data_IF_359065594419
#
_entry.id   IF_359065594419
#
_cell.length_a   1.000
_cell.length_b   1.000
_cell.length_c   1.000
_cell.angle_alpha   90.00
_cell.angle_beta   90.00
_cell.angle_gamma   90.00
#
_symmetry.space_group_name_H-M   'P 1'
#
loop_
_entity.id
_entity.type
_entity.pdbx_description
1 polymer ?
#
# COMPACT_ATOMS: atom_id res chain seq x y z
N UNK A 1 -88.51 -26.41 6.51
CA UNK A 1 -88.15 -27.05 7.21
C UNK A 1 -86.80 -27.80 6.74
N UNK A 2 -85.83 -26.92 6.17
CA UNK A 2 -84.12 -26.44 6.88
C UNK A 2 -83.74 -27.66 6.60
N UNK A 3 -82.56 -27.95 4.88
CA UNK A 3 -82.08 -27.22 4.78
C UNK A 3 -80.59 -26.72 5.80
N UNK A 4 -79.57 -27.95 6.00
CA UNK A 4 -78.07 -27.87 6.54
C UNK A 4 -78.32 -28.95 6.96
N UNK A 5 -77.50 -30.07 6.11
CA UNK A 5 -76.15 -30.46 6.84
C UNK A 5 -75.59 -31.57 6.29
N UNK A 6 -75.47 -30.96 4.71
CA UNK A 6 -74.25 -31.49 3.68
C UNK A 6 -73.45 -30.17 3.25
N UNK A 7 -72.42 -29.41 4.17
CA UNK A 7 -71.91 -28.61 3.56
C UNK A 7 -71.15 -28.40 4.89
N UNK A 8 -70.17 -29.50 4.96
CA UNK A 8 -69.16 -28.91 6.25
C UNK A 8 -68.16 -30.65 6.01
N UNK A 9 -67.57 -31.07 4.58
CA UNK A 9 -66.87 -31.59 4.20
C UNK A 9 -66.03 -31.36 3.32
N UNK A 10 -65.61 -30.01 3.06
CA UNK A 10 -65.11 -29.50 1.55
C UNK A 10 -63.98 -28.34 1.70
N UNK A 11 -64.06 -27.90 3.06
CA UNK A 11 -62.80 -27.16 3.46
C UNK A 11 -61.55 -27.63 4.70
N UNK A 12 -60.93 -28.62 4.12
CA UNK A 12 -60.02 -28.78 4.38
C UNK A 12 -58.98 -29.29 3.01
N UNK A 13 -58.81 -28.52 2.24
CA UNK A 13 -56.96 -28.49 1.49
C UNK A 13 -56.60 -27.87 1.96
N UNK A 14 -55.69 -28.13 3.40
CA UNK A 14 -54.88 -27.62 3.83
C UNK A 14 -53.33 -27.09 2.56
N UNK A 15 -53.72 -25.80 2.35
CA UNK A 15 -52.51 -25.17 1.63
C UNK A 15 -51.45 -25.44 2.07
N UNK A 16 -50.80 -26.54 1.02
CA UNK A 16 -49.71 -27.31 1.18
C UNK A 16 -48.65 -25.97 1.05
N UNK A 17 -47.96 -25.18 1.74
CA UNK A 17 -46.97 -24.51 1.53
C UNK A 17 -45.94 -24.95 1.36
N UNK A 18 -45.51 -25.67 0.13
CA UNK A 18 -44.40 -26.07 -0.07
C UNK A 18 -42.95 -25.10 0.26
N UNK A 19 -42.53 -24.95 1.50
CA UNK A 19 -41.24 -24.40 1.78
C UNK A 19 -40.72 -24.46 0.15
N UNK A 20 -40.29 -23.09 -0.52
CA UNK A 20 -39.89 -23.50 -1.64
C UNK A 20 -38.42 -23.73 -1.47
N UNK A 21 -37.67 -24.90 -1.34
CA UNK A 21 -36.41 -25.00 -0.64
C UNK A 21 -35.81 -23.88 -1.56
N UNK A 22 -35.08 -22.81 -0.85
CA UNK A 22 -33.88 -22.07 -0.96
C UNK A 22 -32.58 -22.14 -1.61
N UNK A 23 -32.62 -23.02 -2.33
CA UNK A 23 -31.01 -23.13 -2.78
C UNK A 23 -30.44 -22.17 -3.71
N UNK A 24 -29.13 -22.10 -3.20
CA UNK A 24 -28.48 -21.42 -3.72
C UNK A 24 -27.06 -20.91 -2.93
N UNK A 25 -25.78 -20.32 -3.42
CA UNK A 25 -24.47 -20.09 -3.40
C UNK A 25 -24.15 -19.06 -3.91
N UNK A 26 -23.75 -18.06 -2.76
CA UNK A 26 -22.89 -16.85 -2.98
C UNK A 26 -21.38 -17.33 -3.20
N UNK A 27 -20.58 -17.22 -3.74
CA UNK A 27 -19.88 -16.94 -3.83
C UNK A 27 -18.72 -15.30 -3.73
N UNK A 28 -17.59 -15.16 -2.94
CA UNK A 28 -16.99 -13.99 -3.31
C UNK A 28 -15.78 -14.49 -4.03
N UNK A 29 -15.36 -13.26 -4.96
CA UNK A 29 -14.21 -13.09 -5.75
C UNK A 29 -13.43 -11.91 -5.45
N UNK A 30 -12.31 -11.85 -5.29
CA UNK A 30 -11.90 -10.71 -5.82
C UNK A 30 -10.97 -10.72 -7.02
N UNK A 31 -10.23 -9.40 -7.35
CA UNK A 31 -10.16 -9.16 -8.63
C UNK A 31 -8.32 -8.15 -8.07
N UNK A 32 -7.23 -8.83 -7.95
CA UNK A 32 -5.74 -8.60 -7.91
C UNK A 32 -5.37 -7.24 -9.17
N UNK A 33 -6.03 -7.28 -9.96
CA UNK A 33 -5.47 -6.67 -11.32
C UNK A 33 -6.04 -5.44 -11.37
N UNK A 34 -7.69 -5.82 -11.15
CA UNK A 34 -8.10 -4.01 -10.94
C UNK A 34 -8.29 -2.98 -9.82
N UNK A 35 -6.91 -3.36 -9.08
CA UNK A 35 -7.25 -2.20 -7.96
C UNK A 35 -6.96 -1.08 -8.72
N UNK A 36 -7.69 -0.10 -7.95
CA UNK A 36 -7.61 1.57 -8.23
C UNK A 36 -6.64 1.58 -7.15
N UNK A 37 -5.84 2.62 -8.04
CA UNK A 37 -4.51 3.09 -6.92
C UNK A 37 -4.86 4.76 -7.34
N UNK A 38 -5.11 5.06 -5.70
CA UNK A 38 -4.35 7.15 -6.02
C UNK A 38 -4.13 7.30 -5.45
N UNK A 39 -3.43 8.44 -4.90
CA UNK A 39 -2.25 8.75 -4.00
C UNK A 39 -2.82 8.97 -2.53
N UNK A 40 -4.14 9.10 -2.21
CA UNK A 40 -4.88 9.28 -1.27
C UNK A 40 -5.56 7.62 -0.58
N UNK A 41 -5.69 6.65 -1.19
CA UNK A 41 -6.51 5.28 -1.09
C UNK A 41 -6.33 4.11 -2.17
N UNK A 42 -6.16 3.30 -1.93
CA UNK A 42 -6.52 1.95 -3.17
C UNK A 42 -7.82 1.23 -2.82
N UNK A 43 -8.61 1.28 -3.74
CA UNK A 43 -9.80 0.07 -3.94
C UNK A 43 -9.47 -1.03 -4.23
N UNK A 44 -9.39 -1.79 -3.61
CA UNK A 44 -9.38 -3.68 -3.84
C UNK A 44 -11.46 -3.94 -4.31
N UNK A 45 -11.38 -4.60 -5.71
CA UNK A 45 -12.88 -4.39 -5.75
C UNK A 45 -12.72 -6.28 -5.69
N UNK A 46 -14.33 -6.20 -5.18
CA UNK A 46 -14.73 -7.38 -5.13
C UNK A 46 -15.81 -7.88 -5.52
N UNK A 47 -15.79 -9.06 -5.89
CA UNK A 47 -17.45 -9.67 -6.47
C UNK A 47 -18.44 -10.12 -5.32
N UNK A 48 -19.51 -10.47 -5.23
CA UNK A 48 -20.69 -11.38 -5.10
C UNK A 48 -21.20 -11.52 -6.22
N UNK A 49 -21.00 -13.09 -6.46
CA UNK A 49 -21.63 -13.97 -7.34
C UNK A 49 -22.67 -15.10 -7.20
N UNK A 50 -23.70 -14.46 -7.09
CA UNK A 50 -25.00 -15.52 -6.63
C UNK A 50 -24.93 -16.62 -8.32
N UNK A 51 -25.27 -18.33 -7.46
CA UNK A 51 -25.31 -19.02 -8.24
C UNK A 51 -26.68 -19.28 -7.71
N UNK A 52 -27.67 -19.19 -8.60
CA UNK A 52 -28.96 -19.77 -8.27
C UNK A 52 -29.85 -20.59 -9.56
N UNK A 53 -30.50 -22.19 -9.10
CA UNK A 53 -31.40 -22.68 -9.68
C UNK A 53 -33.11 -21.89 -9.96
N UNK A 54 -32.97 -20.82 -8.61
CA UNK A 54 -34.12 -19.74 -8.05
C UNK A 54 -33.60 -18.46 -7.79
N UNK A 55 -33.59 -17.35 -8.43
CA UNK A 55 -33.25 -16.47 -7.99
C UNK A 55 -34.07 -15.58 -7.10
N UNK A 56 -35.30 -16.46 -6.85
CA UNK A 56 -36.12 -15.26 -6.14
C UNK A 56 -36.25 -15.16 -4.17
N UNK A 57 -35.27 -16.44 -3.64
CA UNK A 57 -34.56 -16.65 -1.97
C UNK A 57 -33.82 -16.16 -1.44
N UNK A 58 -32.48 -15.83 -2.53
CA UNK A 58 -31.73 -15.06 -2.11
C UNK A 58 -31.68 -13.56 -2.18
N UNK A 59 -32.92 -13.08 -0.80
CA UNK A 59 -33.23 -11.69 -1.02
C UNK A 59 -32.28 -10.37 -1.50
N UNK A 60 -31.21 -10.66 -2.25
CA UNK A 60 -30.42 -9.71 -2.66
C UNK A 60 -29.38 -9.19 -1.23
N UNK A 61 -29.23 -9.86 -0.41
CA UNK A 61 -28.49 -9.20 1.09
C UNK A 61 -27.82 -10.39 1.45
N UNK A 62 -27.00 -9.54 2.01
CA UNK A 62 -25.63 -10.18 2.35
C UNK A 62 -25.28 -9.85 3.55
N UNK A 63 -24.35 -10.02 4.90
CA UNK A 63 -23.78 -9.74 6.46
C UNK A 63 -22.40 -10.07 6.07
N UNK A 64 -21.73 -8.49 5.81
CA UNK A 64 -20.20 -8.71 6.06
C UNK A 64 -19.79 -8.93 7.90
N UNK A 65 -18.97 -9.95 8.29
CA UNK A 65 -18.40 -10.00 9.47
C UNK A 65 -17.48 -8.94 9.55
N UNK A 66 -17.11 -8.07 10.29
CA UNK A 66 -16.11 -6.84 10.30
C UNK A 66 -15.54 -7.81 11.76
N UNK A 67 -14.01 -7.38 11.52
CA UNK A 67 -13.06 -7.65 12.27
C UNK A 67 -12.53 -6.66 13.64
N UNK A 68 -13.06 -5.36 13.20
CA UNK A 68 -13.40 -4.44 14.44
C UNK A 68 -14.85 -3.64 13.95
N UNK A 69 -15.51 -3.53 14.70
CA UNK A 69 -16.63 -2.41 14.09
C UNK A 69 -16.84 -1.50 12.95
N UNK A 70 -15.62 -1.14 12.71
CA UNK A 70 -15.13 -0.35 11.31
C UNK A 70 -14.81 -1.36 10.13
N UNK A 71 -14.42 -2.00 10.53
CA UNK A 71 -13.88 -2.42 8.63
C UNK A 71 -13.21 -3.75 9.06
N UNK A 72 -12.69 -4.08 7.99
CA UNK A 72 -12.12 -5.38 7.91
C UNK A 72 -10.62 -5.44 8.05
N UNK A 73 -9.67 -6.12 9.20
CA UNK A 73 -8.61 -6.17 9.39
C UNK A 73 -7.29 -6.98 7.94
N UNK A 74 -6.65 -6.10 7.66
CA UNK A 74 -5.62 -6.80 6.43
C UNK A 74 -3.93 -6.82 7.58
N UNK A 75 -3.59 -7.95 7.51
CA UNK A 75 -2.10 -7.89 8.11
C UNK A 75 -1.20 -8.05 7.43
N UNK A 76 0.37 -7.48 7.65
CA UNK A 76 1.42 -7.92 6.76
C UNK A 76 2.44 -8.32 7.98
N UNK A 77 3.70 -8.58 7.75
CA UNK A 77 4.46 -9.70 8.60
C UNK A 77 4.77 -8.31 10.08
N UNK A 78 4.63 -6.83 9.40
CA UNK A 78 4.78 -5.67 9.88
C UNK A 78 4.22 -4.98 10.52
N UNK A 79 3.23 -4.85 9.73
CA UNK A 79 1.84 -3.50 9.92
C UNK A 79 0.65 -4.43 9.82
N UNK A 80 -0.64 -3.83 10.53
CA UNK A 80 -2.07 -4.07 10.32
C UNK A 80 -2.45 -2.77 9.12
N UNK A 81 -3.45 -2.87 8.20
CA UNK A 81 -4.20 -1.53 7.86
C UNK A 81 -6.03 -2.49 8.05
N UNK A 82 -6.55 -1.08 8.15
CA UNK A 82 -8.04 -1.24 7.76
C UNK A 82 -8.45 -0.96 6.28
N UNK A 83 -9.26 -2.24 6.17
CA UNK A 83 -10.18 -2.03 5.16
C UNK A 83 -11.49 -1.59 4.74
N UNK A 84 -12.15 -0.87 4.34
CA UNK A 84 -13.50 -0.14 4.92
C UNK A 84 -14.12 -0.66 3.09
N UNK A 85 -15.19 -1.14 3.51
CA UNK A 85 -16.10 -1.70 2.37
C UNK A 85 -16.61 -0.26 1.76
N UNK A 86 -16.81 -0.21 0.99
CA UNK A 86 -17.15 1.27 -0.42
C UNK A 86 -17.28 0.54 -1.51
N UNK A 87 -18.13 1.94 -1.98
CA UNK A 87 -18.86 1.85 -3.72
C UNK A 87 -17.38 2.16 -4.12
N UNK A 88 -17.57 2.23 -5.53
CA UNK A 88 -16.32 2.52 -6.78
C UNK A 88 -15.98 3.99 -6.52
N UNK A 89 -16.47 4.66 -5.72
CA UNK A 89 -16.50 6.47 -5.45
C UNK A 89 -15.49 6.62 -4.11
N UNK A 90 -15.04 5.25 -3.50
CA UNK A 90 -14.55 5.08 -2.13
C UNK A 90 -15.32 5.64 -1.36
N UNK A 91 -16.73 5.99 -1.36
CA UNK A 91 -18.07 5.99 -0.19
C UNK A 91 -18.09 4.94 0.68
N UNK A 92 -17.56 4.82 2.10
CA UNK A 92 -18.91 4.15 2.57
C UNK A 92 -19.87 3.56 2.60
N UNK A 93 -20.45 2.35 2.30
CA UNK A 93 -21.79 1.76 1.84
C UNK A 93 -22.08 0.39 2.89
N UNK A 94 -23.23 0.25 2.59
CA UNK A 94 -23.56 -0.83 3.59
C UNK A 94 -24.19 -0.25 5.40
N UNK A 95 -25.30 -0.81 5.88
CA UNK A 95 -25.99 -0.83 7.02
C UNK A 95 -25.44 -1.71 8.17
N UNK A 96 -25.40 -0.77 9.32
CA UNK A 96 -24.94 -1.40 10.53
C UNK A 96 -25.90 -2.51 10.78
N UNK A 97 -25.21 -3.70 10.84
CA UNK A 97 -26.17 -4.50 11.56
C UNK A 97 -25.53 -5.43 12.96
N UNK A 98 -25.51 -4.95 13.52
CA UNK A 98 -24.94 -5.10 15.09
C UNK A 98 -23.76 -4.99 15.25
N UNK A 99 -22.54 -5.42 15.22
CA UNK A 99 -20.98 -5.28 15.01
C UNK A 99 -20.83 -5.78 13.43
N UNK A 100 -21.80 -5.70 12.74
CA UNK A 100 -21.36 -6.18 11.23
C UNK A 100 -21.85 -5.55 9.75
N UNK A 101 -21.66 -5.30 8.79
CA UNK A 101 -22.30 -4.41 7.96
C UNK A 101 -23.32 -5.34 6.80
N UNK A 102 -24.59 -4.88 7.12
CA UNK A 102 -25.53 -5.31 6.13
C UNK A 102 -25.57 -4.85 4.67
N UNK A 103 -25.17 -5.09 3.59
CA UNK A 103 -24.89 -4.68 2.19
C UNK A 103 -26.68 -5.33 1.66
N UNK A 104 -27.27 -4.59 0.56
CA UNK A 104 -28.09 -4.92 0.05
C UNK A 104 -28.15 -4.52 -1.86
N UNK A 105 -27.97 -5.56 -2.64
CA UNK A 105 -27.68 -5.82 -4.13
C UNK A 105 -28.90 -6.26 -5.07
N UNK A 106 -29.88 -6.32 -4.64
CA UNK A 106 -31.12 -5.82 -5.09
C UNK A 106 -31.57 -6.85 -6.43
N UNK A 107 -31.81 -8.32 -6.73
CA UNK A 107 -31.56 -8.71 -7.72
C UNK A 107 -30.82 -8.80 -8.67
N UNK A 108 -29.36 -8.97 -8.16
CA UNK A 108 -28.35 -8.46 -8.75
C UNK A 108 -27.50 -9.91 -8.64
N UNK A 109 -27.29 -10.59 -10.31
CA UNK A 109 -26.60 -11.90 -10.25
C UNK A 109 -24.95 -11.80 -9.64
N UNK A 110 -24.49 -10.40 -9.77
CA UNK A 110 -23.33 -10.08 -9.90
C UNK A 110 -23.37 -8.41 -9.03
N UNK A 111 -22.89 -8.58 -7.90
CA UNK A 111 -22.54 -7.11 -7.16
C UNK A 111 -21.57 -7.43 -6.68
N UNK A 112 -20.40 -5.88 -7.05
CA UNK A 112 -19.40 -5.36 -7.29
C UNK A 112 -19.59 -4.36 -5.92
N UNK A 113 -18.38 -4.68 -5.12
CA UNK A 113 -18.01 -3.61 -3.95
C UNK A 113 -16.57 -3.18 -4.34
N UNK A 114 -16.01 -2.47 -3.41
CA UNK A 114 -14.54 -2.27 -3.08
C UNK A 114 -14.56 -2.45 -1.51
N UNK A 115 -12.97 -2.58 -1.05
CA UNK A 115 -12.56 -2.38 0.05
C UNK A 115 -11.79 -1.39 -0.08
N UNK A 116 -11.84 0.06 0.33
CA UNK A 116 -10.91 1.01 0.72
C UNK A 116 -9.89 1.14 1.39
N UNK A 117 -8.96 0.84 1.29
CA UNK A 117 -7.70 1.45 2.13
C UNK A 117 -6.74 2.88 2.43
N UNK A 118 -7.41 3.78 2.89
CA UNK A 118 -6.55 5.04 3.40
C UNK A 118 -5.51 4.98 3.36
N UNK A 119 -4.65 4.30 4.09
CA UNK A 119 -3.34 4.27 4.01
C UNK A 119 -2.10 3.23 3.19
N UNK A 120 -2.94 2.58 2.21
CA UNK A 120 -1.90 1.80 1.12
C UNK A 120 -0.91 2.77 0.61
N UNK A 121 -1.58 4.05 0.40
CA UNK A 121 -0.02 4.99 -0.86
C UNK A 121 1.05 4.66 0.67
N UNK A 122 0.84 4.66 1.66
CA UNK A 122 2.03 5.41 2.67
C UNK A 122 1.81 3.93 3.28
N UNK A 123 1.63 3.24 3.02
CA UNK A 123 2.23 1.70 4.20
C UNK A 123 3.08 1.04 3.49
N UNK A 124 3.76 0.34 4.89
CA UNK A 124 5.40 -0.50 4.25
C UNK A 124 5.12 -1.65 3.28
N UNK A 125 6.15 -1.73 2.81
CA UNK A 125 6.10 -2.78 1.64
C UNK A 125 5.52 -4.31 1.99
N UNK A 126 4.84 -4.70 1.21
CA UNK A 126 4.55 -6.39 1.43
C UNK A 126 2.98 -6.87 1.16
N UNK A 127 3.01 -8.11 1.61
CA UNK A 127 1.58 -8.57 1.03
C UNK A 127 0.88 -8.27 2.02
N UNK A 128 -0.13 -8.26 2.08
CA UNK A 128 -1.50 -7.85 3.41
C UNK A 128 -2.30 -8.87 2.92
N UNK A 129 -2.81 -9.54 3.94
CA UNK A 129 -3.82 -10.56 3.66
C UNK A 129 -5.07 -10.17 5.02
N UNK A 130 -6.23 -10.25 4.26
CA UNK A 130 -7.47 -10.00 5.65
C UNK A 130 -8.10 -10.95 4.94
N UNK A 131 -9.40 -11.44 5.69
CA UNK A 131 -10.30 -12.94 5.00
C UNK A 131 -11.99 -11.96 5.54
N UNK A 132 -12.47 -12.16 4.66
CA UNK A 132 -14.18 -11.75 4.00
C UNK A 132 -14.59 -12.89 4.62
N UNK A 133 -15.56 -12.49 5.62
CA UNK A 133 -16.66 -13.23 6.24
C UNK A 133 -17.75 -12.91 5.64
N UNK A 134 -18.84 -13.57 4.60
CA UNK A 134 -19.83 -13.20 4.24
C UNK A 134 -21.31 -14.42 4.61
N UNK A 135 -22.04 -13.34 5.25
CA UNK A 135 -23.40 -14.29 6.05
C UNK A 135 -24.06 -14.43 5.30
N UNK A 136 -25.01 -14.72 4.65
CA UNK A 136 -26.02 -14.81 3.97
C UNK A 136 -27.33 -16.06 3.72
N UNK A 137 -28.52 -15.70 3.36
CA UNK A 137 -30.11 -16.70 3.69
C UNK A 137 -31.17 -15.55 4.24
N UNK A 138 -31.96 -16.33 4.48
CA UNK A 138 -33.40 -16.24 5.31
C UNK A 138 -32.75 -15.76 6.78
N UNK A 139 -31.65 -16.27 7.02
CA UNK A 139 -31.18 -16.09 8.47
C UNK A 139 -29.85 -15.72 8.58
N UNK A 140 -29.37 -15.33 7.83
CA UNK A 140 -27.49 -15.41 7.53
C UNK A 140 -26.90 -16.50 8.20
N UNK A 141 -27.34 -17.74 8.23
CA UNK A 141 -26.72 -18.95 8.53
C UNK A 141 -25.83 -19.34 7.81
N UNK A 142 -25.77 -19.83 6.39
CA UNK A 142 -24.88 -19.94 5.55
C UNK A 142 -23.60 -18.92 5.73
N UNK A 143 -22.65 -19.55 5.78
CA UNK A 143 -21.03 -18.42 5.62
C UNK A 143 -20.52 -18.87 4.40
N UNK A 144 -19.93 -17.82 3.60
CA UNK A 144 -19.01 -18.01 2.66
C UNK A 144 -17.81 -17.14 3.06
N UNK A 145 -16.21 -17.85 3.12
CA UNK A 145 -15.28 -17.26 3.19
C UNK A 145 -14.06 -17.03 2.47
N UNK A 146 -13.34 -16.07 2.23
CA UNK A 146 -12.82 -15.95 1.05
C UNK A 146 -11.29 -14.92 1.38
N UNK A 147 -10.65 -15.43 1.46
CA UNK A 147 -8.75 -15.07 2.11
C UNK A 147 -8.66 -13.93 0.75
N UNK A 148 -8.51 -12.91 1.09
CA UNK A 148 -8.27 -11.42 0.14
C UNK A 148 -6.36 -10.92 0.06
N UNK A 149 -5.85 -11.01 -0.84
CA UNK A 149 -4.44 -10.23 -0.75
C UNK A 149 -4.14 -9.20 -1.96
N UNK A 150 -3.35 -8.26 -1.30
CA UNK A 150 -2.81 -7.55 -2.00
C UNK A 150 -1.39 -7.17 -1.73
N UNK A 151 -0.48 -6.84 -2.76
CA UNK A 151 0.99 -6.60 -2.28
C UNK A 151 0.95 -4.83 -2.54
N UNK A 152 1.91 -4.47 -1.68
CA UNK A 152 2.65 -3.11 -2.12
C UNK A 152 4.00 -3.11 -2.11
N UNK A 153 4.59 -2.82 -3.24
CA UNK A 153 5.60 -3.17 -4.26
C UNK A 153 6.79 -2.41 -3.42
N UNK A 154 7.46 -2.60 -2.98
CA UNK A 154 9.17 -1.80 -2.18
C UNK A 154 9.21 -0.57 -3.33
N UNK A 155 9.43 0.27 -2.69
CA UNK A 155 10.34 1.65 -3.08
C UNK A 155 11.01 2.13 -2.28
N UNK A 156 11.91 3.11 -3.14
CA UNK A 156 12.84 3.80 -2.18
C UNK A 156 13.19 4.53 -3.51
N UNK A 157 13.15 6.06 -3.31
CA UNK A 157 13.30 7.74 -3.85
C UNK A 157 14.46 7.81 -2.99
N UNK A 158 15.19 9.07 -3.57
CA UNK A 158 16.11 10.03 -3.95
C UNK A 158 15.97 11.15 -4.72
N UNK A 159 16.39 12.02 -3.53
CA UNK A 159 16.76 13.72 -4.35
C UNK A 159 17.16 14.48 -3.53
N UNK A 160 18.09 15.18 -4.55
CA UNK A 160 19.09 16.37 -3.73
C UNK A 160 18.75 17.49 -3.92
N UNK A 161 18.90 18.30 -2.42
CA UNK A 161 18.58 19.80 -2.62
C UNK A 161 19.59 20.92 -2.68
N UNK A 162 19.80 21.47 -3.53
CA UNK A 162 21.38 22.39 -3.74
C UNK A 162 22.27 22.12 -4.75
N UNK A 163 21.52 21.34 -5.75
CA UNK A 163 22.54 20.61 -6.37
C UNK A 163 21.97 21.19 -7.79
N UNK A 164 22.89 21.32 -8.97
CA UNK A 164 21.49 21.48 -10.12
C UNK A 164 22.54 20.23 -11.38
N UNK A 165 20.62 19.94 -11.05
CA UNK A 165 20.50 18.65 -12.10
C UNK A 165 21.97 17.22 -11.64
N UNK A 166 22.33 17.29 -10.35
CA UNK A 166 23.07 16.57 -9.21
C UNK A 166 24.42 17.07 -9.31
N UNK A 167 24.90 18.07 -9.86
CA UNK A 167 25.61 18.58 -9.62
C UNK A 167 26.07 19.81 -8.29
N UNK A 168 26.72 19.29 -7.57
CA UNK A 168 27.20 20.21 -6.53
C UNK A 168 28.39 21.40 -6.29
N UNK A 169 28.34 22.49 -6.84
CA UNK A 169 29.12 23.39 -6.99
C UNK A 169 29.93 24.23 -5.55
N UNK A 170 31.50 23.27 -5.87
CA UNK A 170 32.38 23.76 -4.15
C UNK A 170 32.69 25.08 -3.91
N UNK A 171 32.80 25.90 -5.73
CA UNK A 171 33.37 27.38 -5.53
C UNK A 171 34.87 27.33 -5.57
N UNK A 172 35.54 28.45 -5.65
CA UNK A 172 36.96 28.43 -5.43
C UNK A 172 37.54 27.61 -4.09
N UNK A 173 37.65 26.92 -4.28
CA UNK A 173 38.60 25.81 -3.21
C UNK A 173 39.66 26.68 -2.14
N UNK A 174 39.60 26.48 -0.98
CA UNK A 174 40.89 26.65 0.22
C UNK A 174 40.84 25.77 1.15
N UNK A 175 41.93 25.39 1.81
CA UNK A 175 42.26 24.33 2.56
C UNK A 175 41.40 24.73 3.45
N UNK A 176 40.40 23.66 4.10
CA UNK A 176 39.45 23.53 4.71
C UNK A 176 37.96 24.16 4.32
N UNK A 177 37.58 24.55 3.45
CA UNK A 177 36.67 24.95 2.68
C UNK A 177 35.28 24.07 2.81
N UNK A 178 34.40 24.24 3.68
CA UNK A 178 33.19 23.21 3.52
C UNK A 178 32.19 23.84 2.53
N UNK A 179 31.16 22.50 2.51
CA UNK A 179 30.08 22.89 1.24
C UNK A 179 29.34 21.73 1.80
N UNK A 180 27.90 21.94 1.68
CA UNK A 180 27.12 20.94 1.97
C UNK A 180 25.93 21.08 1.14
N UNK A 181 24.99 19.25 0.92
CA UNK A 181 23.95 19.57 0.19
C UNK A 181 23.14 18.53 0.86
N UNK A 182 21.37 18.80 0.86
CA UNK A 182 20.83 17.82 1.23
C UNK A 182 20.36 17.01 0.67
N UNK A 183 20.30 15.39 1.60
CA UNK A 183 19.93 14.47 0.79
C UNK A 183 18.26 13.78 1.23
N UNK A 184 16.93 13.90 0.58
CA UNK A 184 16.34 13.48 0.80
C UNK A 184 15.71 11.87 0.29
N UNK A 185 15.34 11.02 1.48
CA UNK A 185 14.68 9.69 0.77
C UNK A 185 13.22 9.54 1.01
N UNK A 186 12.81 9.36 0.22
CA UNK A 186 11.26 8.93 -0.01
C UNK A 186 11.38 7.29 0.01
N UNK A 187 10.79 6.24 1.08
CA UNK A 187 10.62 5.47 1.11
C UNK A 187 9.08 4.23 1.94
N UNK A 188 8.76 2.97 1.63
CA UNK A 188 8.01 2.40 2.43
C UNK A 188 8.43 1.62 2.82
N UNK A 189 9.76 0.47 2.39
CA UNK A 189 10.49 -0.27 2.81
C UNK A 189 11.78 0.08 3.41
N UNK A 190 12.64 -0.56 4.72
CA UNK A 190 13.87 -0.86 4.50
C UNK A 190 15.14 -0.41 3.59
N UNK A 191 15.83 0.24 3.62
CA UNK A 191 16.69 0.29 2.46
C UNK A 191 18.91 0.78 3.17
N UNK A 192 19.31 0.22 2.50
CA UNK A 192 20.58 0.51 2.20
C UNK A 192 21.12 1.44 1.48
N UNK A 193 22.05 1.99 2.04
CA UNK A 193 22.60 2.98 1.04
C UNK A 193 24.61 3.26 1.09
N UNK A 194 25.06 3.06 0.11
CA UNK A 194 25.74 3.26 -0.62
C UNK A 194 26.54 4.66 -1.23
N UNK A 195 28.10 4.82 -0.57
CA UNK A 195 28.50 6.07 -1.57
C UNK A 195 30.21 6.24 -1.72
N UNK A 196 30.02 5.70 -3.02
CA UNK A 196 31.39 6.03 -3.82
C UNK A 196 32.14 6.83 -4.61
N UNK A 197 33.09 7.48 -4.50
CA UNK A 197 34.15 8.07 -5.24
C UNK A 197 34.51 7.60 -6.36
N UNK A 198 34.60 7.93 -7.75
CA UNK A 198 34.65 7.70 -8.83
C UNK A 198 36.64 7.73 -8.97
N UNK A 199 37.20 9.14 -8.01
CA UNK A 199 38.74 9.29 -7.86
C UNK A 199 39.22 9.17 -6.81
N UNK A 200 38.40 9.09 -5.56
CA UNK A 200 39.13 9.40 -4.38
C UNK A 200 39.24 10.99 -3.63
N UNK A 201 39.94 11.51 -5.04
CA UNK A 201 39.90 12.98 -5.05
C UNK A 201 38.94 13.82 -6.04
N UNK A 202 39.16 15.57 -5.72
CA UNK A 202 39.32 16.51 -6.59
C UNK A 202 40.23 16.34 -7.96
N UNK A 203 40.11 15.77 -8.71
CA UNK A 203 40.90 15.80 -9.85
C UNK A 203 40.76 16.86 -10.94
N UNK A 204 42.48 17.18 -11.27
CA UNK A 204 42.03 18.45 -12.35
C UNK A 204 41.98 17.69 -13.54
N UNK A 205 40.85 18.65 -14.19
CA UNK A 205 40.42 18.18 -15.66
C UNK A 205 41.11 18.19 -16.76
N UNK A 206 42.30 18.86 -16.74
CA UNK A 206 43.52 18.74 -18.02
C UNK A 206 44.60 17.82 -18.01
N UNK A 207 44.89 18.15 -16.38
CA UNK A 207 46.26 16.91 -15.89
C UNK A 207 45.70 16.49 -15.14
N UNK A 208 45.33 15.32 -14.73
CA UNK A 208 44.89 14.33 -13.56
C UNK A 208 45.98 13.78 -12.88
N UNK A 209 47.57 14.45 -12.87
CA UNK A 209 47.99 14.05 -11.87
C UNK A 209 48.36 15.18 -11.07
N UNK A 210 47.49 15.98 -10.87
CA UNK A 210 47.04 17.12 -9.67
C UNK A 210 45.64 16.94 -9.67
N UNK A 211 45.47 16.73 -8.18
CA UNK A 211 44.42 16.23 -7.74
C UNK A 211 44.51 16.72 -5.68
N UNK A 212 43.06 17.54 -5.54
CA UNK A 212 43.15 18.04 -4.40
C UNK A 212 42.14 17.11 -3.23
N UNK A 213 42.94 16.56 -2.57
CA UNK A 213 42.39 15.34 -1.20
C UNK A 213 40.82 16.59 -0.60
N UNK A 214 39.87 15.67 -0.69
CA UNK A 214 38.81 15.67 0.35
C UNK A 214 37.90 14.70 1.03
N UNK A 215 37.25 14.86 2.23
CA UNK A 215 36.46 14.33 3.14
C UNK A 215 34.94 14.58 2.37
N UNK A 216 34.24 13.68 2.67
CA UNK A 216 32.56 14.01 2.55
C UNK A 216 32.23 13.30 4.38
N UNK A 217 30.98 14.06 4.59
CA UNK A 217 30.55 13.27 5.64
C UNK A 217 29.43 13.25 4.94
N UNK A 218 28.38 11.75 5.41
CA UNK A 218 27.49 11.50 5.83
C UNK A 218 26.33 12.04 6.98
N UNK A 219 25.66 13.08 7.26
CA UNK A 219 25.69 13.43 8.52
C UNK A 219 26.83 13.26 9.55
N UNK A 220 27.06 13.48 10.39
CA UNK A 220 28.03 13.21 11.09
C UNK A 220 29.21 12.10 10.93
N UNK A 221 29.08 11.52 9.87
CA UNK A 221 29.52 10.15 9.98
C UNK A 221 30.80 10.33 8.70
N UNK A 222 32.00 10.25 9.16
CA UNK A 222 33.09 9.87 7.65
C UNK A 222 32.87 8.85 6.66
N UNK A 223 32.72 9.42 5.42
CA UNK A 223 32.34 8.48 4.51
C UNK A 223 33.64 8.26 4.30
N UNK A 224 33.99 6.75 4.07
CA UNK A 224 35.20 5.78 3.69
C UNK A 224 34.41 5.41 2.32
N UNK A 225 35.27 5.85 1.00
CA UNK A 225 34.69 5.30 -0.12
C UNK A 225 35.04 4.04 -0.30
N UNK A 226 35.74 3.09 0.17
CA UNK A 226 36.01 1.60 -0.25
C UNK A 226 34.92 1.12 0.68
N UNK A 227 34.40 1.06 1.55
CA UNK A 227 32.88 0.46 2.37
C UNK A 227 32.18 1.35 3.16
N UNK A 228 31.77 2.16 2.86
CA UNK A 228 30.73 2.84 3.31
C UNK A 228 29.42 2.56 3.06
N UNK A 229 28.79 1.60 4.32
CA UNK A 229 27.56 1.85 3.93
C UNK A 229 26.69 2.54 5.05
N UNK A 230 25.30 2.71 4.92
CA UNK A 230 23.69 2.64 6.41
C UNK A 230 22.86 2.21 5.49
N UNK A 231 22.45 2.15 6.59
CA UNK A 231 21.34 0.86 6.92
C UNK A 231 19.92 2.24 7.60
N UNK A 232 18.76 1.86 7.01
CA UNK A 232 17.73 2.81 7.11
C UNK A 232 16.60 2.03 7.38
N UNK A 233 15.87 1.93 8.67
CA UNK A 233 14.57 1.26 8.89
C UNK A 233 13.60 2.37 8.54
N UNK A 234 12.22 1.78 7.31
CA UNK A 234 11.03 2.34 7.53
C UNK A 234 10.75 3.30 8.72
N UNK A 235 9.95 4.31 8.30
CA UNK A 235 9.27 5.08 9.37
C UNK A 235 7.92 5.69 8.47
N UNK A 236 6.63 5.32 9.11
CA UNK A 236 5.72 5.49 8.68
C UNK A 236 5.55 7.33 8.26
N UNK A 237 5.19 7.25 7.20
CA UNK A 237 5.58 8.82 6.80
C UNK A 237 6.57 10.25 6.89
N UNK A 238 7.40 9.53 6.76
CA UNK A 238 8.93 10.23 7.16
C UNK A 238 9.74 10.00 5.73
N UNK A 239 9.49 11.70 4.66
CA UNK A 239 10.68 11.61 4.23
C UNK A 239 11.49 11.76 5.27
N UNK A 240 12.96 11.49 4.95
CA UNK A 240 13.83 11.04 5.39
C UNK A 240 15.22 12.09 4.89
N UNK A 241 15.27 13.41 5.87
CA UNK A 241 16.42 13.73 5.36
C UNK A 241 17.82 13.47 6.46
N UNK A 242 19.17 13.83 5.06
CA UNK A 242 20.19 13.43 5.74
C UNK A 242 21.10 14.54 5.36
N UNK A 243 22.40 14.91 5.67
CA UNK A 243 23.18 16.06 4.70
C UNK A 243 24.30 15.26 4.26
N UNK A 244 24.89 15.66 2.82
CA UNK A 244 26.03 15.20 2.57
C UNK A 244 27.13 16.94 2.58
N UNK A 245 28.21 16.69 3.39
CA UNK A 245 29.17 17.93 3.90
C UNK A 245 30.31 17.30 3.46
N UNK A 246 30.94 18.07 2.09
CA UNK A 246 32.05 18.14 1.48
C UNK A 246 33.16 18.78 1.87
N UNK A 247 34.56 18.60 2.88
CA UNK A 247 35.40 19.16 3.23
C UNK A 247 36.84 19.07 2.75
N UNK A 248 37.22 20.41 1.73
CA UNK A 248 38.47 20.26 1.43
C UNK A 248 39.78 20.67 1.84
N UNK A 249 40.69 19.60 1.46
CA UNK A 249 41.80 19.30 2.12
C UNK A 249 42.76 19.81 1.85
N UNK A 250 44.35 20.00 1.65
CA UNK A 250 45.41 21.26 1.36
C UNK A 250 44.96 21.07 -0.16
N UNK A 251 45.40 22.31 -0.19
CA UNK A 251 45.37 22.91 -1.89
C UNK A 251 46.59 23.88 -2.48
N UNK A 252 47.73 23.39 -1.28
CA UNK A 252 49.06 24.16 -1.41
C UNK A 252 49.75 23.45 -2.48
N UNK A 253 50.52 24.13 -3.73
CA UNK A 253 50.46 23.76 -4.74
C UNK A 253 49.95 23.20 -5.86
N UNK A 254 49.02 23.05 -5.65
CA UNK A 254 47.40 23.34 -6.62
C UNK A 254 47.08 24.25 -8.00
N UNK A 255 47.89 22.97 -8.99
CA UNK A 255 47.76 24.09 -10.60
C UNK A 255 45.98 24.89 -10.21
N UNK A 256 46.49 25.76 -11.09
CA UNK A 256 45.25 26.91 -11.19
C UNK A 256 44.06 26.10 -12.20
N UNK A 257 43.14 26.06 -12.16
CA UNK A 257 42.06 25.20 -12.97
C UNK A 257 41.05 24.62 -12.71
N UNK A 258 39.92 23.92 -13.05
CA UNK A 258 38.81 23.45 -12.88
C UNK A 258 39.01 21.46 -12.25
N UNK A 259 38.83 21.50 -11.17
CA UNK A 259 38.71 19.97 -10.37
C UNK A 259 37.29 19.56 -10.13
N UNK A 260 37.21 17.96 -10.63
CA UNK A 260 35.91 17.34 -10.20
C UNK A 260 36.44 15.93 -9.72
N UNK A 261 35.06 15.52 -9.26
CA UNK A 261 34.87 13.97 -8.94
C UNK A 261 33.27 13.53 -9.11
N UNK A 262 33.25 12.55 -9.19
CA UNK A 262 31.58 12.00 -9.38
C UNK A 262 31.58 11.41 -8.51
N UNK A 263 30.45 11.43 -7.12
CA UNK A 263 29.85 10.25 -6.15
C UNK A 263 28.72 9.55 -7.00
N UNK A 264 28.86 8.27 -6.63
CA UNK A 264 27.71 7.20 -7.07
C UNK A 264 26.86 7.33 -5.58
N UNK A 265 26.14 7.62 -5.46
CA UNK A 265 25.35 7.24 -4.34
C UNK A 265 24.17 5.92 -4.87
N UNK A 266 24.33 4.65 -4.47
CA UNK A 266 23.03 3.67 -4.29
C UNK A 266 22.53 3.49 -3.64
N UNK A 267 21.25 3.36 -3.58
CA UNK A 267 20.34 3.02 -2.80
C UNK A 267 19.70 1.48 -3.49
N UNK A 268 19.59 0.84 -2.48
CA UNK A 268 18.71 -0.62 -2.62
C UNK A 268 17.52 -0.50 -1.80
N UNK A 269 16.56 -1.38 -1.79
CA UNK A 269 15.68 -1.83 -0.95
C UNK A 269 16.31 -3.21 -0.33
N UNK A 270 15.66 -3.23 0.92
CA UNK A 270 16.42 -3.87 1.86
C UNK A 270 15.46 -4.73 2.80
N UNK A 271 14.34 -5.58 2.06
CA UNK A 271 13.10 -5.71 2.87
C UNK A 271 13.17 -6.80 3.99
#
# INVERSE_FOLDING_TARGET
MIRLFITLLALSVSNISFAQICEGRMFVRYDQVSIRKTDHYWLVPVDIQLIERNSKCLQGRAVIELDNSRGLEFRSQAQSMLGLISDVNGREIGERFGQDLLLEFYNRETFRFWIKFNKASIARAGTYTGNLTLKYGESFTRIERESISFDISPYVSVSFLGTDNGRLNLGTLSTGLTRQTSILFDSNTDFRLKIKSQKGALVHRSDPNFEIPYSVYFGDKLVNFSNFERFFNYQESAVRESTLKFKIGDVTGARAGDYSDVLTVTISVAP
#
